data_IF_952989667466
#
_entry.id   IF_952989667466
#
_cell.length_a   1.000
_cell.length_b   1.000
_cell.length_c   1.000
_cell.angle_alpha   90.00
_cell.angle_beta   90.00
_cell.angle_gamma   90.00
#
_symmetry.space_group_name_H-M   'P 1'
#
loop_
_entity.id
_entity.type
_entity.pdbx_description
1 polymer ?
#
# COMPACT_ATOMS: atom_id res chain seq x y z
N UNK A 1 1.69 -11.36 -29.45
CA UNK A 1 1.72 -11.37 -28.21
C UNK A 1 0.88 -10.11 -28.02
N UNK A 2 -0.15 -10.34 -27.81
CA UNK A 2 -1.18 -8.80 -26.84
C UNK A 2 -0.75 -8.82 -25.76
N UNK A 3 -0.28 -7.33 -25.67
CA UNK A 3 0.13 -6.77 -23.84
C UNK A 3 -1.79 -6.71 -23.58
N UNK A 4 -1.93 -7.00 -22.67
CA UNK A 4 -3.46 -6.95 -22.15
C UNK A 4 -3.38 -6.02 -20.84
N UNK A 5 -2.82 -4.94 -20.98
CA UNK A 5 -3.04 -3.47 -20.28
C UNK A 5 -3.32 -2.57 -20.44
N UNK A 6 -5.25 -3.27 -20.84
CA UNK A 6 -6.16 -2.43 -20.80
C UNK A 6 -6.80 -2.65 -19.51
N UNK A 7 -6.40 -1.54 -18.41
CA UNK A 7 -7.35 -0.72 -17.41
C UNK A 7 -8.61 -0.29 -18.14
N UNK A 8 -9.22 -0.73 -19.28
CA UNK A 8 -10.24 -1.05 -20.31
C UNK A 8 -11.31 -1.65 -19.95
N UNK A 9 -11.14 -2.45 -18.87
CA UNK A 9 -12.72 -3.22 -18.66
C UNK A 9 -13.39 -2.17 -17.61
N UNK A 10 -14.62 -1.95 -18.18
CA UNK A 10 -15.41 -1.52 -17.65
C UNK A 10 -15.64 -1.57 -15.91
N UNK A 11 -15.90 -2.84 -15.94
CA UNK A 11 -15.82 -4.04 -14.21
C UNK A 11 -14.77 -3.30 -13.65
N UNK A 12 -13.29 -3.24 -13.90
CA UNK A 12 -12.39 -3.17 -13.80
C UNK A 12 -12.10 -1.23 -12.82
N UNK A 13 -12.73 -0.59 -13.58
CA UNK A 13 -13.00 1.06 -13.52
C UNK A 13 -13.66 1.21 -12.57
N UNK A 14 -14.76 0.19 -12.18
CA UNK A 14 -15.43 0.49 -11.49
C UNK A 14 -15.60 0.16 -10.19
N UNK A 15 -14.69 -0.81 -9.70
CA UNK A 15 -14.28 -1.50 -8.62
C UNK A 15 -12.86 -0.86 -8.58
N UNK A 16 -12.10 -0.17 -9.10
CA UNK A 16 -10.76 0.78 -8.85
C UNK A 16 -11.25 1.94 -8.40
N UNK A 17 -12.74 2.27 -8.88
CA UNK A 17 -13.02 3.94 -8.82
C UNK A 17 -13.60 3.95 -6.68
N UNK A 18 -14.41 2.06 -6.26
CA UNK A 18 -14.67 1.74 -5.69
C UNK A 18 -13.66 1.99 -4.53
N UNK A 19 -12.38 1.47 -4.71
CA UNK A 19 -11.19 0.97 -4.00
C UNK A 19 -10.59 2.22 -3.70
N UNK A 20 -10.25 3.11 -4.34
CA UNK A 20 -9.61 4.70 -4.53
C UNK A 20 -10.73 5.30 -3.67
N UNK A 21 -11.57 5.47 -3.09
CA UNK A 21 -13.15 5.96 -2.69
C UNK A 21 -12.59 5.70 -1.50
N UNK A 22 -12.84 3.83 -0.74
CA UNK A 22 -12.57 3.52 0.34
C UNK A 22 -10.98 3.94 0.69
N UNK A 23 -9.90 3.67 0.14
CA UNK A 23 -8.98 4.50 0.33
C UNK A 23 -8.31 5.73 0.93
N UNK A 24 -9.61 6.61 -0.07
CA UNK A 24 -9.69 7.99 0.49
C UNK A 24 -10.18 8.16 2.04
N UNK A 25 -11.08 7.52 2.24
CA UNK A 25 -12.13 7.27 3.38
C UNK A 25 -10.89 7.06 4.50
N UNK A 26 -10.35 6.22 4.29
CA UNK A 26 -9.80 5.89 5.30
C UNK A 26 -8.31 6.43 6.03
N UNK A 27 -7.99 7.64 4.88
CA UNK A 27 -6.88 8.55 4.95
C UNK A 27 -7.59 9.81 5.93
N UNK A 28 -8.58 9.92 5.91
CA UNK A 28 -9.79 11.24 6.17
C UNK A 28 -9.21 12.21 5.09
N UNK A 29 -9.16 11.83 3.68
CA UNK A 29 -8.70 12.89 2.99
C UNK A 29 -10.24 13.25 2.02
N UNK A 30 -10.93 13.96 1.48
CA UNK A 30 -12.02 14.26 1.09
C UNK A 30 -11.54 13.79 -0.39
N UNK A 31 -12.15 13.46 -1.11
CA UNK A 31 -11.42 12.53 -2.43
C UNK A 31 -13.00 12.45 -2.50
N UNK A 32 -13.49 14.00 -3.63
CA UNK A 32 -14.51 13.78 -5.11
C UNK A 32 -14.47 13.32 -6.11
N UNK A 33 -15.82 12.48 -7.03
CA UNK A 33 -15.41 12.08 -8.52
C UNK A 33 -15.26 13.11 -9.34
N UNK A 34 -15.11 14.57 -8.63
CA UNK A 34 -14.91 15.75 -9.59
C UNK A 34 -13.35 16.51 -9.43
N UNK A 35 -13.43 17.53 -9.22
CA UNK A 35 -12.17 18.06 -9.15
C UNK A 35 -11.54 18.38 -7.93
N UNK A 36 -10.28 17.70 -7.67
CA UNK A 36 -9.47 17.70 -6.39
C UNK A 36 -8.39 18.64 -6.18
N UNK A 37 -8.28 19.47 -7.42
CA UNK A 37 -6.95 20.07 -7.15
C UNK A 37 -6.78 21.35 -6.48
N UNK A 38 -7.83 21.16 -5.18
CA UNK A 38 -7.67 21.71 -4.05
C UNK A 38 -7.05 21.01 -2.73
N UNK A 39 -6.68 20.10 -3.70
CA UNK A 39 -5.89 18.97 -2.48
C UNK A 39 -4.41 19.16 -2.15
N UNK A 40 -3.77 18.78 -1.70
CA UNK A 40 -2.38 18.97 -1.14
C UNK A 40 -1.94 17.56 -1.66
N UNK A 41 -0.74 17.79 -2.22
CA UNK A 41 0.20 16.89 -2.77
C UNK A 41 0.32 15.75 -2.19
N UNK A 42 -0.26 15.94 -0.79
CA UNK A 42 0.43 15.21 0.15
C UNK A 42 -0.73 14.46 0.50
N UNK A 43 -1.88 14.46 0.48
CA UNK A 43 -3.49 14.32 0.69
C UNK A 43 -3.46 13.43 -0.48
N UNK A 44 -3.07 13.76 -2.10
CA UNK A 44 -3.46 13.26 -3.22
C UNK A 44 -2.39 11.73 -3.01
N UNK A 45 -1.28 12.00 -2.70
CA UNK A 45 -0.06 10.85 -2.49
C UNK A 45 -0.49 9.95 -1.38
N UNK A 46 -1.05 10.22 0.11
CA UNK A 46 -1.61 9.48 0.54
C UNK A 46 -2.82 8.34 -0.04
N UNK A 47 -3.47 9.01 -0.19
CA UNK A 47 -4.41 8.39 -1.22
C UNK A 47 -3.91 6.93 -1.78
N UNK A 48 -3.29 7.33 -2.67
CA UNK A 48 -2.19 6.34 -4.02
C UNK A 48 -1.73 5.16 -2.85
N UNK A 49 -0.57 6.04 -1.85
CA UNK A 49 0.01 5.06 -1.06
C UNK A 49 -0.86 4.12 -0.15
N UNK A 50 -2.36 4.41 0.13
CA UNK A 50 -2.75 3.47 0.65
C UNK A 50 -3.22 2.27 -0.20
N UNK A 51 -3.57 3.01 -1.76
CA UNK A 51 -3.99 1.84 -2.49
C UNK A 51 -2.99 0.32 -2.70
N UNK A 52 -1.60 1.22 -2.54
CA UNK A 52 -0.63 0.05 -3.35
C UNK A 52 0.02 -0.58 -2.07
N UNK A 53 -0.45 -0.14 -0.43
CA UNK A 53 -0.29 -0.99 1.05
C UNK A 53 -1.92 -1.84 1.31
N UNK A 54 -2.61 -1.90 0.26
CA UNK A 54 -3.40 -2.57 0.55
C UNK A 54 -3.43 -4.08 -0.33
N UNK A 55 -2.85 -3.27 -1.61
CA UNK A 55 -2.62 -4.50 -3.08
C UNK A 55 -1.18 -5.45 -2.56
N UNK A 56 -0.20 -4.52 -2.19
CA UNK A 56 1.09 -5.59 -1.51
C UNK A 56 1.46 -5.43 -0.11
N UNK A 57 0.82 -6.37 0.40
CA UNK A 57 0.82 -6.16 2.19
C UNK A 57 2.20 -6.96 2.37
N UNK A 58 3.29 -6.22 2.69
CA UNK A 58 4.53 -6.58 2.97
C UNK A 58 4.82 -6.24 4.37
N UNK A 59 4.78 -7.58 5.49
CA UNK A 59 5.32 -7.26 6.62
C UNK A 59 6.36 -7.44 7.04
N UNK A 60 6.80 -6.89 8.23
CA UNK A 60 8.37 -6.65 8.23
C UNK A 60 7.87 -6.55 9.91
N UNK A 61 8.67 -7.96 10.32
CA UNK A 61 8.44 -7.58 11.35
C UNK A 61 10.00 -8.24 11.88
N UNK A 62 10.62 -7.37 12.67
CA UNK A 62 12.48 -6.93 13.47
C UNK A 62 12.22 -7.48 14.98
N UNK A 63 12.78 -8.82 15.57
CA UNK A 63 12.94 -8.85 16.68
C UNK A 63 14.55 -9.04 16.81
N UNK A 64 14.57 -8.44 18.23
CA UNK A 64 16.49 -8.66 18.39
C UNK A 64 16.54 -9.75 19.53
N UNK A 65 17.61 -10.61 19.29
CA UNK A 65 17.98 -11.65 19.71
C UNK A 65 19.26 -11.33 19.78
N UNK A 66 19.91 -12.10 21.13
CA UNK A 66 20.83 -12.04 21.88
C UNK A 66 21.51 -13.04 21.36
N UNK A 67 22.93 -12.50 20.43
CA UNK A 67 23.94 -13.49 19.87
C UNK A 67 25.05 -14.65 20.36
N UNK A 68 24.44 -15.83 19.84
CA UNK A 68 25.20 -16.89 20.89
C UNK A 68 26.61 -17.25 20.73
N UNK A 69 27.05 -16.39 19.64
CA UNK A 69 28.44 -16.51 19.30
C UNK A 69 28.91 -15.69 20.30
N UNK A 70 28.46 -14.18 20.06
CA UNK A 70 29.51 -13.09 20.68
C UNK A 70 28.82 -12.75 22.00
N UNK A 71 28.97 -13.08 23.21
CA UNK A 71 28.51 -12.43 24.49
C UNK A 71 28.04 -10.94 24.57
N UNK A 72 27.54 -10.24 24.36
CA UNK A 72 26.95 -8.95 24.55
C UNK A 72 26.40 -8.28 23.47
N UNK A 73 26.59 -8.85 22.27
CA UNK A 73 26.04 -8.54 21.15
C UNK A 73 24.41 -8.96 20.96
N UNK A 74 23.76 -8.15 20.39
CA UNK A 74 22.30 -8.01 20.07
C UNK A 74 22.71 -8.01 18.18
N UNK A 75 21.69 -9.28 17.67
CA UNK A 75 21.39 -8.89 16.53
C UNK A 75 19.80 -9.32 16.13
N UNK A 76 19.40 -7.97 14.92
CA UNK A 76 18.22 -7.96 14.89
C UNK A 76 18.28 -9.11 13.73
N UNK A 77 16.99 -10.06 13.91
CA UNK A 77 16.41 -10.89 12.77
C UNK A 77 15.22 -10.53 12.17
N UNK A 78 15.50 -10.02 11.14
CA UNK A 78 14.34 -9.40 10.04
C UNK A 78 13.15 -10.34 9.97
N UNK A 79 12.36 -11.11 9.73
CA UNK A 79 11.41 -11.75 8.69
C UNK A 79 10.39 -10.77 8.33
N UNK A 80 10.42 -11.14 6.56
CA UNK A 80 9.62 -10.59 5.62
C UNK A 80 8.41 -11.28 5.08
N UNK A 81 7.38 -11.15 5.31
CA UNK A 81 6.01 -11.91 5.32
C UNK A 81 5.34 -11.26 3.96
N UNK A 82 5.37 -11.84 2.83
CA UNK A 82 4.40 -11.47 1.45
C UNK A 82 3.43 -11.72 1.74
N UNK A 83 2.22 -11.42 1.46
CA UNK A 83 1.18 -11.86 0.84
C UNK A 83 0.68 -12.12 -0.24
N UNK A 84 1.08 -12.62 -1.27
CA UNK A 84 0.58 -12.67 -2.67
C UNK A 84 -0.78 -13.33 -2.80
N UNK A 85 -1.60 -12.35 -3.84
CA UNK A 85 -2.98 -13.13 -4.02
C UNK A 85 -3.01 -13.13 -5.42
#
# INVERSE_FOLDING_TARGET
>A
MKNNNQINVPQAREAMDKFKMQAAQEVGVNLTNGYNGHLTSREAGSVGGQMVKKNCPVRIIKFDRHNRIAAGHIQTVQYIAAITV
#
